data_IF_004587674654
#
_entry.id   IF_004587674654
#
_cell.length_a   1.000
_cell.length_b   1.000
_cell.length_c   1.000
_cell.angle_alpha   90.00
_cell.angle_beta   90.00
_cell.angle_gamma   90.00
#
_symmetry.space_group_name_H-M   'P 1'
#
loop_
_entity.id
_entity.type
_entity.pdbx_description
1 polymer ?
#
# COMPACT_ATOMS: atom_id res chain seq x y z
N UNK A 1 43.27 -20.60 47.11
CA UNK A 1 43.20 -22.00 46.34
C UNK A 1 42.00 -22.14 46.46
N UNK A 2 41.27 -22.09 45.14
CA UNK A 2 39.82 -21.87 45.38
C UNK A 2 39.08 -21.39 44.50
N UNK A 3 38.99 -22.19 42.94
CA UNK A 3 38.37 -21.38 41.67
C UNK A 3 36.75 -21.88 41.69
N UNK A 4 35.82 -20.39 41.51
CA UNK A 4 34.99 -20.78 41.88
C UNK A 4 34.42 -20.23 39.96
N UNK A 5 34.02 -21.50 39.25
CA UNK A 5 33.84 -21.22 37.82
C UNK A 5 32.02 -21.03 38.13
N UNK A 6 31.23 -19.35 38.15
CA UNK A 6 29.91 -18.89 37.58
C UNK A 6 29.68 -19.66 36.42
N UNK A 7 28.68 -20.46 36.31
CA UNK A 7 27.68 -20.52 35.24
C UNK A 7 26.48 -19.92 34.72
N UNK A 8 26.83 -19.26 33.71
CA UNK A 8 25.49 -18.51 33.35
C UNK A 8 25.11 -19.37 33.01
N UNK A 9 24.02 -19.41 33.16
CA UNK A 9 22.20 -19.98 32.55
C UNK A 9 21.93 -18.99 31.58
N UNK A 10 21.98 -19.03 30.55
CA UNK A 10 21.15 -18.25 29.35
C UNK A 10 19.76 -18.46 29.94
N UNK A 11 18.75 -17.54 28.98
CA UNK A 11 17.33 -18.04 29.52
C UNK A 11 17.34 -18.58 28.23
N UNK A 12 15.81 -19.68 28.63
CA UNK A 12 15.81 -20.05 27.65
C UNK A 12 14.37 -19.24 26.96
N UNK A 13 14.91 -19.21 25.27
CA UNK A 13 13.37 -18.36 24.84
C UNK A 13 12.45 -19.35 24.74
N UNK A 14 10.92 -19.46 24.85
CA UNK A 14 9.99 -19.85 25.10
C UNK A 14 9.92 -19.53 23.65
N UNK A 15 9.98 -20.35 22.60
CA UNK A 15 9.38 -20.40 21.26
C UNK A 15 8.01 -20.42 21.59
N UNK A 16 7.00 -19.65 21.51
CA UNK A 16 5.37 -19.77 21.21
C UNK A 16 5.17 -19.93 19.85
N UNK A 17 5.35 -21.04 19.56
CA UNK A 17 4.89 -21.20 17.57
C UNK A 17 3.27 -20.80 17.83
N UNK A 18 3.08 -19.77 17.24
CA UNK A 18 1.93 -19.26 17.09
C UNK A 18 1.51 -20.27 15.58
N UNK A 19 -0.03 -20.92 15.92
CA UNK A 19 -0.84 -21.86 15.49
C UNK A 19 -0.96 -20.45 13.79
N UNK A 20 -0.20 -21.02 12.95
CA UNK A 20 -0.33 -20.54 11.69
C UNK A 20 -1.65 -20.64 11.31
N UNK A 21 -2.73 -19.97 10.75
CA UNK A 21 -3.77 -20.13 10.22
C UNK A 21 -3.83 -20.73 8.89
N UNK A 22 -4.81 -21.65 8.58
CA UNK A 22 -4.73 -22.13 7.29
C UNK A 22 -4.37 -21.13 6.47
N UNK A 23 -3.84 -21.75 5.39
CA UNK A 23 -4.10 -20.02 4.08
C UNK A 23 -5.61 -20.06 3.63
N UNK A 24 -5.78 -18.80 3.19
CA UNK A 24 -6.92 -18.56 2.99
C UNK A 24 -7.02 -18.94 2.00
N UNK A 25 -8.58 -19.32 1.41
CA UNK A 25 -9.11 -20.04 0.16
C UNK A 25 -8.84 -19.65 -0.96
N UNK A 26 -8.30 -20.51 -1.78
CA UNK A 26 -8.05 -19.68 -3.13
C UNK A 26 -8.01 -20.66 -4.52
N UNK A 27 -8.63 -19.88 -5.53
CA UNK A 27 -8.91 -20.21 -7.08
C UNK A 27 -8.09 -20.25 -7.95
N UNK A 28 -7.62 -21.19 -8.86
CA UNK A 28 -6.89 -21.16 -9.97
C UNK A 28 -7.73 -20.62 -10.49
N UNK A 29 -7.23 -19.22 -11.48
CA UNK A 29 -7.82 -18.83 -12.88
C UNK A 29 -7.35 -19.75 -13.95
N UNK A 30 -8.30 -20.53 -14.89
CA UNK A 30 -8.00 -21.35 -16.41
C UNK A 30 -7.33 -20.37 -17.29
N UNK A 31 -6.79 -19.25 -17.12
CA UNK A 31 -6.00 -19.10 -18.13
C UNK A 31 -4.49 -18.34 -17.96
N UNK A 32 -4.28 -17.55 -16.78
CA UNK A 32 -2.94 -17.18 -16.02
C UNK A 32 -3.24 -15.53 -15.80
N UNK A 33 -4.52 -15.07 -16.15
CA UNK A 33 -5.09 -13.62 -16.25
C UNK A 33 -5.89 -12.91 -15.16
N UNK A 34 -5.72 -12.20 -14.91
CA UNK A 34 -6.78 -11.35 -13.65
C UNK A 34 -8.43 -11.22 -14.27
N UNK A 35 -8.98 -11.90 -13.21
CA UNK A 35 -9.90 -11.74 -14.05
C UNK A 35 -10.52 -10.64 -13.91
N UNK A 36 -10.53 -9.25 -15.13
CA UNK A 36 -10.85 -8.05 -14.76
C UNK A 36 -12.33 -8.04 -15.28
N UNK A 37 -13.23 -8.86 -16.05
CA UNK A 37 -14.36 -8.61 -16.51
C UNK A 37 -15.19 -9.18 -15.15
N UNK A 38 -14.77 -10.05 -14.52
CA UNK A 38 -15.67 -10.23 -13.27
C UNK A 38 -15.89 -9.89 -12.06
N UNK A 39 -14.47 -8.68 -11.81
CA UNK A 39 -14.40 -7.63 -11.26
C UNK A 39 -15.96 -6.69 -10.93
N UNK A 40 -16.77 -6.38 -12.17
CA UNK A 40 -17.62 -5.39 -11.96
C UNK A 40 -18.67 -5.68 -11.28
N UNK A 41 -19.06 -5.09 -10.57
CA UNK A 41 -20.48 -5.15 -9.45
C UNK A 41 -21.71 -5.62 -10.73
N UNK A 42 -22.25 -6.49 -10.64
CA UNK A 42 -23.49 -7.09 -11.12
C UNK A 42 -24.99 -5.95 -10.94
N UNK A 43 -25.53 -5.51 -12.23
CA UNK A 43 -26.83 -5.05 -11.61
C UNK A 43 -28.44 -5.81 -11.69
N UNK A 44 -28.24 -5.65 -10.64
CA UNK A 44 -29.87 -6.47 -10.51
C UNK A 44 -30.38 -6.72 -11.32
N UNK A 45 -30.73 -8.03 -11.90
CA UNK A 45 -31.81 -8.05 -12.85
C UNK A 45 -33.21 -8.03 -12.61
N UNK A 46 -33.14 -6.47 -13.11
CA UNK A 46 -35.31 -6.39 -13.35
C UNK A 46 -35.51 -6.44 -14.69
N UNK A 47 -36.42 -7.57 -15.16
CA UNK A 47 -36.79 -7.57 -16.76
C UNK A 47 -36.93 -6.27 -17.20
N UNK A 48 -36.84 -6.18 -18.25
CA UNK A 48 -37.81 -4.61 -19.16
C UNK A 48 -38.27 -5.06 -19.31
N UNK A 49 -39.61 -4.05 -19.71
CA UNK A 49 -40.87 -4.09 -20.50
C UNK A 49 -40.50 -3.31 -21.35
N UNK A 50 -41.22 -4.00 -22.62
CA UNK A 50 -40.84 -2.52 -23.76
C UNK A 50 -42.58 -1.25 -23.72
N UNK A 51 -42.40 -0.02 -24.18
CA UNK A 51 -43.06 0.52 -24.53
C UNK A 51 -42.58 1.89 -25.26
N UNK A 52 -42.78 1.75 -26.50
CA UNK A 52 -42.56 2.84 -27.19
C UNK A 52 -43.39 3.94 -26.97
N UNK A 53 -42.70 5.46 -27.41
CA UNK A 53 -43.81 6.82 -27.25
C UNK A 53 -42.74 7.75 -27.67
N UNK A 54 -43.25 8.08 -29.21
CA UNK A 54 -42.39 9.34 -29.74
C UNK A 54 -42.98 10.66 -29.02
N UNK A 55 -41.95 11.82 -28.79
CA UNK A 55 -42.02 12.79 -28.68
C UNK A 55 -41.07 13.85 -28.31
N UNK A 56 -40.58 15.13 -29.63
CA UNK A 56 -40.05 16.14 -28.48
C UNK A 56 -38.66 16.61 -27.95
N UNK A 57 -37.82 16.43 -28.45
CA UNK A 57 -36.07 17.11 -27.81
C UNK A 57 -36.32 18.62 -27.20
N UNK A 58 -35.76 18.67 -26.24
CA UNK A 58 -35.33 19.94 -25.74
C UNK A 58 -33.85 19.59 -25.94
N UNK A 59 -33.13 20.50 -26.53
CA UNK A 59 -31.70 20.93 -26.69
C UNK A 59 -30.89 21.62 -25.57
N UNK A 60 -30.82 20.60 -24.45
CA UNK A 60 -30.05 20.89 -22.99
C UNK A 60 -28.54 21.00 -23.24
N UNK A 61 -28.09 22.08 -23.78
CA UNK A 61 -26.30 22.02 -23.85
C UNK A 61 -25.76 21.62 -22.70
N UNK A 62 -26.08 20.07 -21.91
CA UNK A 62 -25.18 19.61 -21.22
C UNK A 62 -23.86 18.96 -22.09
N UNK A 63 -22.79 19.35 -21.80
CA UNK A 63 -21.64 18.95 -21.98
C UNK A 63 -21.50 17.45 -21.18
N UNK A 64 -21.95 16.41 -22.01
CA UNK A 64 -21.72 14.65 -21.78
C UNK A 64 -20.19 14.69 -21.85
N UNK A 65 -19.85 14.76 -20.14
CA UNK A 65 -19.00 14.35 -19.86
C UNK A 65 -18.91 12.63 -20.04
N UNK A 66 -18.27 12.45 -21.15
CA UNK A 66 -17.65 10.55 -20.83
C UNK A 66 -17.32 10.48 -19.54
N UNK A 67 -18.16 9.31 -19.05
CA UNK A 67 -18.01 8.74 -17.58
C UNK A 67 -16.78 8.22 -17.80
N UNK A 68 -15.49 8.67 -16.27
CA UNK A 68 -14.45 7.64 -16.56
C UNK A 68 -14.44 6.48 -16.47
N UNK A 69 -13.58 5.96 -17.39
CA UNK A 69 -13.22 4.23 -17.49
C UNK A 69 -12.78 3.75 -16.19
N UNK A 70 -13.12 2.71 -15.59
CA UNK A 70 -12.36 2.01 -14.64
C UNK A 70 -11.80 1.61 -14.74
N UNK A 71 -10.17 1.99 -13.58
CA UNK A 71 -8.78 1.50 -13.72
C UNK A 71 -8.47 0.99 -12.36
N UNK A 72 -6.91 0.32 -12.37
CA UNK A 72 -6.82 -0.33 -11.10
C UNK A 72 -5.17 0.63 -10.65
N UNK A 73 -5.55 0.02 -9.40
CA UNK A 73 -3.86 0.64 -8.50
C UNK A 73 -3.24 -0.47 -8.25
N UNK A 74 -2.26 -0.86 -8.34
CA UNK A 74 -1.34 -1.83 -7.81
C UNK A 74 -0.98 -1.72 -6.64
N UNK A 75 -0.67 -2.35 -5.42
CA UNK A 75 -0.26 -2.31 -4.10
C UNK A 75 0.46 -3.58 -3.91
N UNK A 76 1.91 -3.20 -4.04
CA UNK A 76 3.09 -4.34 -3.96
C UNK A 76 3.46 -4.26 -2.12
N UNK A 77 2.87 -5.50 -1.76
CA UNK A 77 2.90 -5.15 0.21
C UNK A 77 4.24 -6.14 0.28
N UNK A 78 4.65 -6.10 1.13
CA UNK A 78 6.33 -6.03 2.04
C UNK A 78 7.20 -7.24 0.90
N UNK A 79 8.22 -6.65 0.22
CA UNK A 79 8.46 -7.40 -0.86
C UNK A 79 9.89 -8.31 -0.05
N UNK A 80 10.39 -7.88 1.30
CA UNK A 80 11.36 -8.15 1.71
C UNK A 80 12.20 -9.84 1.53
N UNK A 81 11.45 -10.43 1.55
CA UNK A 81 12.17 -11.79 1.32
C UNK A 81 11.97 -12.40 -0.20
N UNK A 82 11.58 -11.69 -0.97
CA UNK A 82 11.79 -11.55 -2.08
C UNK A 82 13.13 -11.02 -2.73
N UNK A 83 13.14 -9.79 -1.91
CA UNK A 83 14.63 -9.06 -2.63
C UNK A 83 15.70 -10.31 -1.32
N UNK A 84 15.35 -10.77 -0.87
CA UNK A 84 16.45 -11.81 -0.31
C UNK A 84 16.51 -13.05 -0.59
N UNK A 85 15.81 -13.86 -1.14
CA UNK A 85 15.50 -14.81 -1.37
C UNK A 85 14.96 -15.90 -2.68
N UNK A 86 13.55 -15.27 -2.92
CA UNK A 86 13.15 -15.45 -4.04
C UNK A 86 12.51 -13.82 -5.10
N UNK A 87 13.88 -13.85 -5.42
CA UNK A 87 14.19 -12.93 -6.78
C UNK A 87 13.00 -13.02 -7.45
N UNK A 88 12.90 -13.94 -8.25
CA UNK A 88 11.95 -14.84 -9.17
C UNK A 88 10.35 -14.26 -8.95
N UNK A 89 10.46 -14.20 -7.83
CA UNK A 89 8.56 -13.95 -7.39
C UNK A 89 8.18 -12.13 -7.74
N UNK A 90 9.87 -11.90 -7.62
CA UNK A 90 9.42 -10.17 -7.46
C UNK A 90 9.41 -9.58 -8.71
N UNK A 91 10.13 -10.40 -9.79
CA UNK A 91 10.02 -10.59 -11.21
C UNK A 91 8.91 -10.63 -11.63
N UNK A 92 8.56 -11.66 -11.16
CA UNK A 92 6.89 -12.13 -11.65
C UNK A 92 5.80 -11.19 -11.10
N UNK A 93 5.69 -10.32 -10.12
CA UNK A 93 4.82 -9.28 -9.65
C UNK A 93 5.39 -8.18 -10.81
N UNK A 94 6.33 -8.03 -11.07
CA UNK A 94 6.51 -6.44 -11.85
C UNK A 94 6.35 -6.75 -13.66
N UNK A 95 6.75 -8.31 -13.97
CA UNK A 95 6.67 -8.28 -15.34
C UNK A 95 5.15 -8.29 -15.58
N UNK A 96 4.01 -8.62 -14.88
CA UNK A 96 2.96 -8.98 -14.74
C UNK A 96 2.46 -7.27 -15.05
N UNK A 97 2.94 -6.59 -13.99
CA UNK A 97 2.29 -5.26 -13.75
C UNK A 97 2.44 -4.74 -15.32
N UNK A 98 3.39 -4.47 -15.77
CA UNK A 98 4.38 -4.08 -16.79
C UNK A 98 3.01 -4.95 -17.98
N UNK A 99 2.68 -5.93 -18.20
CA UNK A 99 1.60 -6.54 -19.02
C UNK A 99 0.19 -6.16 -18.71
N UNK A 100 0.04 -5.93 -17.84
CA UNK A 100 -1.34 -5.05 -17.24
C UNK A 100 -1.50 -3.71 -17.45
N UNK A 101 -0.37 -2.97 -17.11
CA UNK A 101 0.11 -1.52 -17.92
C UNK A 101 -0.44 -1.06 -19.18
N UNK A 102 0.39 -2.54 -20.45
CA UNK A 102 0.37 -2.05 -21.18
C UNK A 102 -1.28 -2.45 -22.11
N UNK A 103 -1.85 -3.92 -21.85
CA UNK A 103 -3.40 -3.64 -21.58
C UNK A 103 -4.46 -2.56 -21.26
N UNK A 104 -3.73 -1.84 -20.52
CA UNK A 104 -4.96 -0.48 -20.61
C UNK A 104 -5.30 -0.25 -18.56
N UNK A 105 -5.33 -2.00 -18.05
CA UNK A 105 -5.98 -2.11 -17.03
C UNK A 105 -5.19 -1.51 -15.65
N UNK A 106 -3.88 -1.24 -15.54
CA UNK A 106 -2.98 -0.72 -14.14
C UNK A 106 -2.70 0.71 -14.70
N UNK A 107 -3.22 1.82 -13.76
CA UNK A 107 -2.83 2.88 -14.00
C UNK A 107 -1.07 3.46 -13.01
N UNK A 108 -1.23 2.94 -12.11
CA UNK A 108 0.22 3.15 -11.51
C UNK A 108 0.00 2.30 -10.19
N UNK A 109 1.51 2.10 -9.51
CA UNK A 109 2.04 0.87 -8.61
C UNK A 109 2.33 1.51 -6.99
N UNK A 110 1.83 1.24 -5.92
CA UNK A 110 2.38 1.88 -4.96
C UNK A 110 3.04 1.06 -4.24
N UNK A 111 3.89 0.59 -3.74
CA UNK A 111 4.91 -0.03 -2.07
C UNK A 111 4.73 0.20 -1.53
N UNK A 112 4.50 -0.60 -0.26
CA UNK A 112 4.22 -0.32 1.12
C UNK A 112 5.49 -0.18 1.90
N UNK A 113 6.95 -0.58 1.67
CA UNK A 113 7.73 -0.52 2.18
C UNK A 113 7.92 -2.23 2.65
N UNK A 114 9.28 -2.31 2.92
CA UNK A 114 9.71 -3.19 3.38
C UNK A 114 10.32 -4.20 1.97
N UNK A 115 11.49 -2.80 1.34
CA UNK A 115 11.41 -3.82 0.00
C UNK A 115 12.51 -5.04 -0.43
N UNK A 116 13.37 -4.34 1.32
CA UNK A 116 14.14 -5.35 1.21
C UNK A 116 14.04 -5.92 2.80
N UNK A 117 14.82 -6.71 3.40
CA UNK A 117 14.87 -7.79 4.81
C UNK A 117 16.12 -7.02 5.62
N UNK A 118 16.87 -6.45 4.84
CA UNK A 118 17.96 -6.08 5.28
C UNK A 118 18.62 -4.90 4.62
N UNK A 119 18.31 -3.79 5.43
CA UNK A 119 19.24 -2.68 4.40
C UNK A 119 20.97 -3.17 3.85
N UNK A 120 21.21 -4.25 3.00
CA UNK A 120 21.97 -4.76 1.87
C UNK A 120 22.26 -4.25 0.69
N UNK A 121 23.17 -3.88 0.15
CA UNK A 121 23.74 -3.82 -1.37
C UNK A 121 23.25 -4.86 -2.23
N UNK A 122 23.31 -6.36 -1.96
CA UNK A 122 22.74 -7.47 -2.69
C UNK A 122 21.27 -7.48 -2.99
N UNK A 123 20.47 -7.41 -1.81
CA UNK A 123 19.01 -7.26 -1.83
C UNK A 123 18.29 -6.04 -2.47
N UNK A 124 19.44 -4.76 -2.57
CA UNK A 124 18.52 -3.44 -2.88
C UNK A 124 18.93 -4.04 -4.35
N UNK A 125 19.92 -4.74 -4.62
CA UNK A 125 20.31 -5.05 -6.02
C UNK A 125 18.76 -5.46 -6.37
N UNK A 126 18.83 -6.81 -6.30
CA UNK A 126 17.08 -7.71 -6.56
C UNK A 126 16.15 -7.08 -6.38
N UNK A 127 15.82 -6.45 -5.40
CA UNK A 127 14.75 -5.23 -5.56
C UNK A 127 14.72 -4.03 -6.90
N UNK A 128 15.96 -3.44 -6.88
CA UNK A 128 16.30 -2.76 -7.93
C UNK A 128 15.90 -3.39 -9.23
N UNK A 129 16.15 -4.67 -9.52
CA UNK A 129 16.38 -5.55 -10.42
C UNK A 129 14.84 -5.37 -11.24
N UNK A 130 14.02 -5.61 -10.15
CA UNK A 130 12.64 -6.05 -10.28
C UNK A 130 12.15 -4.69 -10.37
N UNK A 131 12.01 -3.80 -9.99
CA UNK A 131 11.40 -2.53 -9.23
C UNK A 131 11.84 -1.81 -10.80
N UNK A 132 12.92 -1.66 -11.44
CA UNK A 132 13.49 -1.11 -12.31
C UNK A 132 12.59 -1.02 -13.86
N UNK A 133 12.33 -2.46 -13.93
CA UNK A 133 11.33 -2.95 -14.97
C UNK A 133 10.22 -2.06 -15.22
N UNK A 134 9.78 -1.09 -14.51
CA UNK A 134 8.47 -0.05 -14.41
C UNK A 134 9.01 1.14 -14.72
N UNK A 135 10.48 1.28 -14.74
CA UNK A 135 10.78 2.77 -14.87
C UNK A 135 10.59 2.81 -17.00
N UNK A 136 9.55 4.08 -16.69
CA UNK A 136 9.55 4.72 -18.07
C UNK A 136 8.57 3.88 -18.36
N UNK A 137 7.98 2.88 -18.64
CA UNK A 137 6.29 2.44 -18.59
C UNK A 137 5.72 2.60 -17.41
N UNK A 138 5.50 2.00 -15.61
CA UNK A 138 4.33 2.32 -15.38
C UNK A 138 4.56 3.48 -14.05
N UNK A 139 4.08 4.29 -13.96
CA UNK A 139 4.20 5.52 -12.53
C UNK A 139 3.73 4.46 -11.50
N UNK A 140 5.74 4.54 -10.52
CA UNK A 140 5.12 3.97 -9.63
C UNK A 140 5.57 4.75 -7.95
N UNK A 141 5.09 4.59 -6.80
CA UNK A 141 5.60 5.16 -5.67
C UNK A 141 6.12 4.04 -4.52
N UNK A 142 7.22 4.43 -3.91
CA UNK A 142 7.97 3.40 -2.97
C UNK A 142 7.72 4.33 -1.47
N UNK A 143 7.16 3.22 -0.70
CA UNK A 143 7.36 3.67 1.07
C UNK A 143 8.78 2.86 1.42
N UNK A 144 8.85 3.48 2.28
CA UNK A 144 10.37 2.84 3.22
C UNK A 144 9.57 2.81 4.15
N UNK A 145 10.12 0.84 4.69
CA UNK A 145 9.69 -0.03 5.79
C UNK A 145 10.74 0.22 7.15
N UNK A 146 10.51 -0.83 8.04
CA UNK A 146 11.29 -0.78 8.81
C UNK A 146 12.44 -1.19 8.74
N UNK A 147 12.21 -2.38 7.60
CA UNK A 147 13.70 -3.45 7.05
C UNK A 147 14.47 -2.67 6.45
N UNK A 148 13.91 -1.78 5.26
CA UNK A 148 14.56 -0.66 4.13
C UNK A 148 15.60 0.25 5.24
N UNK A 149 15.48 0.58 6.23
CA UNK A 149 16.44 1.01 7.68
C UNK A 149 17.69 0.24 7.31
N UNK A 150 18.77 0.80 8.44
CA UNK A 150 19.49 0.09 9.41
C UNK A 150 19.32 -0.70 10.31
N UNK A 151 20.08 -1.88 10.60
CA UNK A 151 20.42 -2.59 11.79
C UNK A 151 18.86 -3.89 11.39
N UNK A 152 18.64 -3.99 10.63
CA UNK A 152 18.17 -5.52 10.46
C UNK A 152 16.69 -5.80 11.09
N UNK A 153 16.31 -4.66 9.93
CA UNK A 153 14.14 -4.53 10.50
C UNK A 153 14.21 -3.50 11.87
N UNK A 154 15.32 -3.20 13.14
CA UNK A 154 15.68 -2.70 14.18
C UNK A 154 15.49 -1.16 14.12
N UNK A 155 15.63 -0.43 13.74
CA UNK A 155 16.08 1.09 13.18
C UNK A 155 16.34 1.36 14.39
N UNK A 156 17.70 1.98 14.69
CA UNK A 156 17.85 2.86 15.23
C UNK A 156 18.07 4.22 14.89
N UNK A 157 18.40 4.30 12.96
CA UNK A 157 18.00 5.72 12.75
C UNK A 157 17.52 5.55 11.35
N UNK A 158 17.03 6.73 10.08
CA UNK A 158 16.26 6.33 9.30
C UNK A 158 18.04 6.45 8.18
N UNK A 159 18.76 5.71 8.13
CA UNK A 159 20.08 5.93 7.55
C UNK A 159 19.70 4.42 6.63
N UNK A 160 19.46 4.54 5.04
CA UNK A 160 19.28 3.65 4.08
C UNK A 160 19.82 3.70 2.53
N UNK A 161 20.04 2.51 1.93
CA UNK A 161 20.51 2.77 0.79
C UNK A 161 18.91 3.06 0.15
N UNK A 162 17.60 2.57 -0.28
CA UNK A 162 16.68 3.53 -1.07
C UNK A 162 17.29 4.42 -1.60
N UNK A 163 17.71 5.05 -1.44
CA UNK A 163 18.27 6.75 -2.35
C UNK A 163 18.97 6.87 -2.59
N UNK A 164 20.34 5.42 -3.08
CA UNK A 164 21.37 4.91 -3.88
C UNK A 164 20.62 4.02 -4.93
N UNK A 165 19.81 3.69 -4.60
CA UNK A 165 19.45 2.59 -5.72
C UNK A 165 18.16 3.39 -6.88
N UNK A 166 17.61 4.13 -5.98
CA UNK A 166 16.02 4.99 -6.45
C UNK A 166 16.55 6.61 -5.76
N UNK A 167 17.13 7.63 -6.50
CA UNK A 167 17.34 8.92 -6.16
C UNK A 167 16.55 9.11 -6.70
N UNK A 168 16.73 10.55 -6.20
CA UNK A 168 15.59 11.41 -6.13
C UNK A 168 15.28 12.02 -8.04
N UNK A 169 16.49 11.61 -8.48
CA UNK A 169 16.84 12.05 -9.76
C UNK A 169 15.44 11.18 -10.88
N UNK A 170 15.67 9.86 -10.26
CA UNK A 170 14.58 8.77 -11.14
C UNK A 170 12.94 9.23 -11.04
N UNK A 171 12.62 10.24 -10.44
CA UNK A 171 11.59 10.81 -10.43
C UNK A 171 11.47 12.34 -10.81
N UNK A 172 12.33 13.35 -10.41
CA UNK A 172 12.57 14.49 -10.81
C UNK A 172 12.38 14.47 -12.37
N UNK A 173 11.51 15.65 -12.87
CA UNK A 173 11.27 15.95 -14.20
C UNK A 173 9.97 14.88 -14.78
N UNK A 174 9.96 14.12 -14.13
CA UNK A 174 8.32 13.56 -14.70
C UNK A 174 6.95 14.28 -13.79
N UNK A 175 6.45 15.05 -14.84
CA UNK A 175 5.02 15.70 -14.58
C UNK A 175 4.27 15.23 -12.92
N UNK A 176 4.13 14.25 -12.71
CA UNK A 176 4.01 13.80 -11.23
C UNK A 176 4.20 14.11 -10.43
N UNK A 177 6.10 13.96 -10.18
CA UNK A 177 6.67 14.44 -9.23
C UNK A 177 6.34 15.65 -8.93
N UNK A 178 6.23 15.52 -6.93
CA UNK A 178 5.81 16.77 -6.47
C UNK A 178 6.87 17.64 -5.46
N UNK A 179 7.87 16.45 -4.99
CA UNK A 179 8.91 16.99 -4.42
C UNK A 179 8.99 15.79 -3.23
N UNK A 180 10.45 16.03 -2.30
CA UNK A 180 10.43 15.24 -1.10
C UNK A 180 10.29 16.43 0.14
N UNK A 181 9.93 15.69 1.68
CA UNK A 181 10.17 16.81 2.86
C UNK A 181 11.81 16.73 2.58
N UNK A 182 12.91 15.83 2.48
CA UNK A 182 14.11 16.13 2.71
C UNK A 182 14.84 15.57 1.45
N UNK A 183 15.82 17.00 0.93
CA UNK A 183 16.47 17.07 -0.55
C UNK A 183 17.09 15.86 -0.57
N UNK A 184 16.76 15.56 -2.07
CA UNK A 184 17.86 14.27 -2.41
C UNK A 184 17.12 12.77 -1.88
N UNK A 185 16.55 12.45 -0.97
CA UNK A 185 15.90 11.44 -0.01
C UNK A 185 14.01 11.51 -1.04
N UNK A 186 13.73 10.00 -0.99
CA UNK A 186 12.22 9.54 -1.67
C UNK A 186 11.57 9.37 -0.09
N UNK A 187 12.41 9.04 0.54
CA UNK A 187 11.77 8.36 1.74
C UNK A 187 10.17 9.08 2.41
N UNK A 188 10.39 10.19 1.85
CA UNK A 188 9.31 10.95 2.65
C UNK A 188 8.98 12.28 0.86
N UNK A 189 7.69 11.33 0.12
CA UNK A 189 7.82 12.00 -1.32
C UNK A 189 6.21 12.15 -1.95
N UNK A 190 5.87 13.28 -2.26
CA UNK A 190 4.86 13.58 -3.05
C UNK A 190 4.68 13.39 -4.17
N UNK A 191 3.29 12.90 -4.91
CA UNK A 191 2.95 12.47 -6.33
C UNK A 191 1.78 12.98 -6.47
N UNK A 192 1.61 13.42 -7.84
CA UNK A 192 0.43 13.88 -8.19
C UNK A 192 0.18 12.76 -10.00
N UNK A 193 -0.50 11.62 -9.79
CA UNK A 193 -0.41 10.79 -10.17
C UNK A 193 -2.00 10.93 -11.46
N UNK A 194 -1.74 10.58 -12.53
CA UNK A 194 -2.67 10.65 -13.57
C UNK A 194 -3.47 9.44 -14.01
N UNK A 195 -4.91 9.11 -13.69
CA UNK A 195 -5.62 8.63 -13.92
C UNK A 195 -6.18 8.12 -15.90
N UNK A 196 -5.98 7.64 -16.03
CA UNK A 196 -6.05 7.24 -17.85
C UNK A 196 -7.93 7.15 -17.76
N UNK A 197 -8.25 7.54 -19.31
CA UNK A 197 -9.41 7.62 -19.64
C UNK A 197 -10.32 8.62 -18.68
N UNK A 198 -9.48 9.26 -18.14
CA UNK A 198 -10.20 10.83 -17.65
C UNK A 198 -10.47 10.67 -16.43
N UNK A 199 -9.98 9.67 -15.45
CA UNK A 199 -10.25 9.21 -13.99
C UNK A 199 -9.92 10.51 -13.53
N UNK A 200 -9.33 11.58 -13.56
CA UNK A 200 -8.74 12.71 -12.70
C UNK A 200 -7.38 12.62 -12.35
N UNK A 201 -6.70 13.30 -10.86
CA UNK A 201 -5.53 12.44 -10.31
C UNK A 201 -5.72 11.98 -8.89
N UNK A 202 -4.58 11.31 -8.86
CA UNK A 202 -4.68 10.71 -7.24
C UNK A 202 -3.18 11.89 -6.92
N UNK A 203 -3.46 12.34 -5.35
CA UNK A 203 -2.35 12.63 -4.66
C UNK A 203 -1.93 11.88 -3.83
N UNK A 204 -0.72 11.07 -3.79
CA UNK A 204 0.21 10.16 -3.06
C UNK A 204 1.06 10.95 -2.37
N UNK A 205 1.13 10.92 -0.67
CA UNK A 205 1.52 11.35 -0.18
C UNK A 205 2.29 9.52 0.75
N UNK A 206 3.62 9.49 0.43
CA UNK A 206 4.71 8.66 0.42
C UNK A 206 5.41 8.82 1.89
N UNK A 207 5.14 8.09 3.11
CA UNK A 207 5.52 8.38 4.52
C UNK A 207 6.50 7.52 4.71
N UNK A 208 7.93 7.83 5.53
CA UNK A 208 8.73 6.94 6.08
C UNK A 208 7.64 6.13 7.55
N UNK A 209 8.82 5.10 7.58
CA UNK A 209 8.25 4.10 8.57
C UNK A 209 8.31 4.90 10.12
N UNK A 210 6.61 5.25 10.74
CA UNK A 210 6.82 5.84 11.72
C UNK A 210 7.36 6.71 11.68
N UNK A 211 6.10 7.96 11.12
CA UNK A 211 6.68 9.64 10.36
C UNK A 211 6.89 10.44 11.51
N UNK A 212 7.53 11.09 11.57
CA UNK A 212 7.96 11.94 12.16
C UNK A 212 7.04 13.16 12.19
N UNK A 213 6.71 14.17 13.12
CA UNK A 213 6.44 15.35 13.76
C UNK A 213 6.32 16.07 12.43
N UNK A 214 7.52 16.32 12.10
CA UNK A 214 7.92 17.60 10.78
C UNK A 214 7.15 16.57 9.86
N UNK A 215 7.44 15.53 9.33
CA UNK A 215 7.36 15.03 8.11
C UNK A 215 5.35 14.90 7.94
N UNK A 216 4.44 14.60 8.98
CA UNK A 216 3.43 15.13 8.97
C UNK A 216 2.84 16.41 8.57
N UNK A 217 3.51 17.43 9.63
CA UNK A 217 3.63 18.55 9.43
C UNK A 217 3.88 18.84 7.63
N UNK A 218 4.75 18.42 7.31
CA UNK A 218 5.10 18.76 5.75
C UNK A 218 3.84 18.24 4.79
N UNK A 219 3.47 17.22 4.98
CA UNK A 219 2.46 16.33 4.55
C UNK A 219 0.93 17.29 4.78
N UNK A 220 0.70 17.58 5.92
CA UNK A 220 -0.35 18.44 5.68
C UNK A 220 -0.57 19.74 4.63
N UNK A 221 0.87 20.57 4.80
CA UNK A 221 0.95 21.32 4.00
C UNK A 221 0.94 21.24 2.33
N UNK A 222 0.87 19.69 1.99
CA UNK A 222 1.20 19.52 0.29
C UNK A 222 -0.56 18.90 0.66
N UNK A 223 -0.76 18.37 1.72
CA UNK A 223 -2.63 17.48 0.95
C UNK A 223 -3.45 19.03 0.82
N UNK A 224 -3.25 20.17 1.87
CA UNK A 224 -3.86 21.95 1.66
C UNK A 224 -3.87 22.16 0.55
N UNK A 225 -2.79 22.28 -0.71
CA UNK A 225 -2.14 22.47 -1.82
C UNK A 225 -2.98 21.59 -3.18
N UNK A 226 -3.72 20.48 -2.37
CA UNK A 226 -4.97 19.52 -3.74
C UNK A 226 -6.03 19.59 -2.83
N UNK A 227 -6.85 20.72 -2.44
CA UNK A 227 -7.74 19.65 -1.96
C UNK A 227 -8.90 19.20 -2.52
N UNK A 228 -8.97 19.73 -3.36
CA UNK A 228 -9.59 19.36 -4.65
C UNK A 228 -9.61 17.73 -4.64
N UNK A 229 -8.19 17.31 -4.87
CA UNK A 229 -7.89 16.15 -5.29
C UNK A 229 -7.99 15.07 -4.14
N UNK A 230 -8.86 13.90 -4.81
CA UNK A 230 -8.26 12.77 -4.12
C UNK A 230 -7.12 12.38 -3.26
N UNK A 231 -6.82 11.56 -2.29
CA UNK A 231 -5.33 11.85 -1.52
C UNK A 231 -5.40 10.31 -1.19
N UNK A 232 -3.88 9.69 -1.37
CA UNK A 232 -3.67 8.55 -0.62
C UNK A 232 -2.03 8.49 0.05
N UNK A 233 -2.73 8.38 1.22
CA UNK A 233 -1.21 8.08 2.70
C UNK A 233 -1.11 6.85 2.21
N UNK A 234 0.74 6.78 1.53
CA UNK A 234 1.35 5.32 1.44
C UNK A 234 2.27 5.47 2.66
N UNK A 235 1.97 4.35 3.44
CA UNK A 235 3.34 4.29 4.52
C UNK A 235 3.27 3.41 5.11
N UNK A 236 4.30 2.53 6.06
CA UNK A 236 4.60 0.81 6.19
C UNK A 236 3.49 0.51 7.33
N UNK A 237 3.28 1.37 8.48
CA UNK A 237 2.89 0.96 9.29
C UNK A 237 1.96 1.60 10.19
N UNK A 238 0.90 1.64 9.85
CA UNK A 238 -0.22 2.19 10.20
C UNK A 238 -1.31 1.41 10.93
N UNK A 239 -2.13 0.58 10.09
CA UNK A 239 -3.16 -0.16 10.52
C UNK A 239 -3.04 -1.87 11.15
N UNK A 240 -3.23 -2.32 12.16
CA UNK A 240 -3.14 -3.77 12.26
C UNK A 240 -4.35 -4.53 12.23
N UNK A 241 -3.91 -5.71 12.54
CA UNK A 241 -4.83 -7.20 11.57
C UNK A 241 -6.45 -6.98 12.77
N UNK A 242 -5.84 -6.40 14.09
CA UNK A 242 -7.44 -6.46 14.20
C UNK A 242 -8.80 -5.43 14.07
N UNK A 243 -8.39 -4.94 12.78
CA UNK A 243 -8.84 -3.94 12.05
C UNK A 243 -9.16 -2.54 13.23
N UNK A 244 -7.54 -2.33 13.69
CA UNK A 244 -8.05 -1.09 14.46
C UNK A 244 -6.39 -0.43 13.74
N UNK A 245 -6.22 1.18 14.32
CA UNK A 245 -5.30 1.89 14.31
C UNK A 245 -4.15 1.11 15.01
N UNK A 246 -2.71 1.45 14.69
CA UNK A 246 -1.62 1.27 15.92
C UNK A 246 -1.66 2.34 16.48
N UNK A 247 -2.13 2.14 18.06
CA UNK A 247 -1.86 2.85 19.29
C UNK A 247 -1.36 2.59 20.24
N UNK A 248 -0.47 3.27 20.56
CA UNK A 248 0.65 2.83 21.76
C UNK A 248 0.10 3.19 22.69
N UNK A 249 -0.94 3.93 23.15
CA UNK A 249 -1.44 4.08 24.40
C UNK A 249 -2.41 3.37 24.83
N UNK A 250 -3.59 3.41 23.64
CA UNK A 250 -4.78 2.46 24.21
C UNK A 250 -4.91 1.05 23.65
N UNK A 251 -3.91 0.59 23.12
CA UNK A 251 -3.29 -0.30 22.63
C UNK A 251 -1.89 -1.25 22.85
N UNK A 252 -1.64 -1.04 23.60
CA UNK A 252 -0.26 -1.30 24.21
C UNK A 252 0.16 -3.10 23.90
N UNK A 253 -0.95 -3.41 23.36
CA UNK A 253 -0.07 -5.03 23.23
C UNK A 253 -0.04 -5.22 21.91
N UNK A 254 -0.51 -4.19 20.55
CA UNK A 254 -0.12 -4.53 19.59
C UNK A 254 1.50 -4.29 18.78
N UNK A 255 1.37 -5.37 18.78
CA UNK A 255 2.79 -5.86 18.55
C UNK A 255 3.53 -5.31 17.37
N UNK A 256 5.23 -4.53 17.26
CA UNK A 256 5.94 -4.00 16.11
C UNK A 256 4.60 -2.65 15.90
N UNK A 257 4.18 -1.98 17.29
CA UNK A 257 4.03 -0.76 16.76
C UNK A 257 5.38 0.55 16.95
N UNK A 258 5.42 1.08 15.94
CA UNK A 258 6.78 1.90 15.58
C UNK A 258 7.01 2.89 16.85
N UNK A 259 6.17 2.90 17.63
CA UNK A 259 7.02 3.49 19.32
C UNK A 259 7.72 2.40 19.88
N UNK A 260 7.58 0.95 19.59
CA UNK A 260 8.87 0.01 20.29
C UNK A 260 9.94 -0.16 19.50
N UNK A 261 10.38 0.48 18.27
CA UNK A 261 11.88 0.43 17.90
C UNK A 261 12.34 2.27 18.00
N UNK A 262 13.67 1.64 18.39
CA UNK A 262 14.89 2.89 18.64
C UNK A 262 14.53 3.76 18.60
N UNK A 263 14.17 4.45 16.95
CA UNK A 263 13.87 5.38 16.08
C UNK A 263 12.72 6.24 16.87
N UNK A 264 11.39 5.75 17.55
CA UNK A 264 10.66 6.23 17.99
C UNK A 264 11.13 6.34 19.74
N UNK A 265 12.82 6.71 20.21
CA UNK A 265 12.76 7.07 21.43
C UNK A 265 12.36 8.46 21.91
N UNK A 266 12.15 9.22 20.86
CA UNK A 266 12.14 10.73 21.29
C UNK A 266 10.99 10.85 21.26
N UNK A 267 10.07 12.18 21.95
CA UNK A 267 9.04 12.24 21.58
C UNK A 267 8.76 13.43 19.69
N UNK A 268 8.07 12.74 19.17
CA UNK A 268 7.60 13.31 17.90
C UNK A 268 9.31 12.40 16.54
N UNK A 269 9.87 11.48 17.12
CA UNK A 269 10.50 11.24 16.19
C UNK A 269 9.94 9.77 15.85
N UNK A 270 8.65 9.34 16.11
CA UNK A 270 7.79 8.17 15.02
C UNK A 270 6.44 8.90 15.69
N UNK A 271 5.63 8.22 14.89
CA UNK A 271 4.19 8.35 15.10
C UNK A 271 3.70 7.26 14.45
N UNK A 272 2.54 6.13 15.41
CA UNK A 272 1.65 5.38 15.02
C UNK A 272 0.74 5.69 14.35
N UNK A 273 -0.29 4.39 13.99
CA UNK A 273 -1.36 4.87 12.49
C UNK A 273 -2.70 5.90 13.82
N UNK A 274 -2.96 5.69 15.07
CA UNK A 274 -3.67 6.72 15.64
C UNK A 274 -3.38 8.43 15.48
N UNK A 275 -1.98 8.61 16.24
CA UNK A 275 -1.08 9.75 15.64
C UNK A 275 -1.42 10.05 14.47
N UNK A 276 -1.01 9.54 13.53
CA UNK A 276 -0.90 9.75 12.55
C UNK A 276 -2.16 10.26 11.51
N UNK A 277 -3.83 9.50 12.15
CA UNK A 277 -4.78 9.80 11.79
C UNK A 277 -5.25 11.16 12.54
N UNK A 278 -4.49 11.21 13.59
CA UNK A 278 -5.31 13.02 14.29
C UNK A 278 -4.21 14.07 14.21
N UNK A 279 -3.28 13.81 13.43
CA UNK A 279 -2.06 14.92 12.83
C UNK A 279 -2.44 15.27 11.73
N UNK A 280 -2.33 14.13 10.85
CA UNK A 280 -2.85 14.02 9.33
C UNK A 280 -3.80 14.33 8.64
N UNK A 281 -4.43 12.91 8.88
CA UNK A 281 -5.60 12.15 7.95
C UNK A 281 -7.30 12.92 8.61
N UNK A 282 -7.27 13.06 9.50
CA UNK A 282 -8.54 13.62 10.42
C UNK A 282 -8.79 15.11 9.71
N UNK A 283 -7.56 15.98 9.57
CA UNK A 283 -7.39 17.13 9.10
C UNK A 283 -8.02 17.78 7.47
N UNK A 284 -7.54 16.52 6.87
CA UNK A 284 -7.74 16.65 5.69
C UNK A 284 -8.35 15.60 5.03
N UNK A 285 -9.71 16.24 4.48
CA UNK A 285 -10.77 15.51 3.97
C UNK A 285 -10.69 14.88 2.18
N UNK A 286 -9.52 15.36 1.73
CA UNK A 286 -8.87 15.12 0.29
C UNK A 286 -8.39 13.77 0.69
N UNK A 287 -8.02 13.11 1.82
CA UNK A 287 -7.58 12.08 1.91
C UNK A 287 -8.29 10.81 1.93
N UNK A 288 -8.34 9.83 1.20
CA UNK A 288 -9.48 8.83 0.64
C UNK A 288 -9.15 7.53 1.36
N UNK A 289 -7.87 7.46 1.46
CA UNK A 289 -7.15 6.19 1.44
C UNK A 289 -5.73 6.27 2.53
N UNK A 290 -5.67 5.34 3.35
CA UNK A 290 -4.37 4.55 3.39
C UNK A 290 -4.26 3.30 3.65
N UNK A 291 -2.83 3.18 3.14
CA UNK A 291 -1.95 1.90 2.68
C UNK A 291 -1.05 1.43 3.69
N UNK A 292 -1.10 0.26 3.88
CA UNK A 292 0.11 0.19 5.30
C UNK A 292 0.23 -1.37 4.21
N UNK A 293 1.34 -1.79 4.95
CA UNK A 293 2.28 -3.51 5.65
C UNK A 293 2.53 -3.65 6.72
N UNK A 294 3.72 -4.39 7.29
CA UNK A 294 4.18 -4.48 8.21
C UNK A 294 3.88 -5.50 9.17
N UNK A 295 2.06 -5.44 9.37
CA UNK A 295 2.23 -6.82 10.44
C UNK A 295 2.18 -7.78 10.04
N UNK A 296 2.39 -9.32 10.94
CA UNK A 296 2.56 -10.43 10.28
C UNK A 296 1.02 -11.13 10.41
N UNK A 297 0.95 -11.24 11.49
CA UNK A 297 -0.15 -12.54 11.88
C UNK A 297 -0.88 -13.00 11.00
N UNK A 298 -2.50 -11.87 10.48
CA UNK A 298 -3.22 -12.89 9.65
C UNK A 298 -2.68 -11.66 8.68
N UNK A 299 -1.64 -10.92 8.45
CA UNK A 299 -1.38 -9.89 7.56
C UNK A 299 -1.85 -9.02 6.51
N UNK A 300 -3.74 -8.99 7.28
CA UNK A 300 -4.81 -8.13 6.56
C UNK A 300 -6.02 -7.60 7.23
N UNK A 301 -5.96 -6.21 7.04
CA UNK A 301 -7.04 -5.61 8.11
C UNK A 301 -7.95 -4.29 7.29
N UNK A 302 -9.15 -4.05 7.75
CA UNK A 302 -9.88 -2.93 6.61
C UNK A 302 -10.28 -2.35 8.15
N UNK A 303 -9.92 -0.77 7.80
CA UNK A 303 -10.86 0.00 9.21
C UNK A 303 -11.32 1.18 7.75
N UNK A 304 -12.62 1.34 7.84
CA UNK A 304 -13.23 2.96 7.35
C UNK A 304 -14.19 4.15 8.58
N UNK A 305 -13.58 4.87 8.14
CA UNK A 305 -13.54 5.93 9.34
C UNK A 305 -14.22 7.46 8.66
N UNK A 306 -15.61 7.81 9.35
CA UNK A 306 -16.01 9.15 8.93
C UNK A 306 -15.05 10.07 9.74
N UNK A 307 -15.50 11.34 9.31
CA UNK A 307 -14.89 12.34 9.75
C UNK A 307 -16.26 12.86 9.82
N UNK A 308 -15.91 14.06 10.94
CA UNK A 308 -17.40 15.22 11.09
C UNK A 308 -17.91 15.99 10.26
N UNK A 309 -17.57 15.99 9.13
CA UNK A 309 -17.56 16.26 7.98
C UNK A 309 -18.54 15.32 6.89
N UNK A 310 -18.70 14.48 7.34
CA UNK A 310 -19.25 13.16 6.63
C UNK A 310 -18.45 12.75 5.45
N UNK A 311 -17.11 12.81 5.24
CA UNK A 311 -16.11 12.33 4.23
C UNK A 311 -15.81 10.98 5.14
N UNK A 312 -15.18 9.79 4.02
CA UNK A 312 -15.13 9.01 4.41
C UNK A 312 -13.42 8.66 4.37
N UNK A 313 -12.63 7.69 5.25
CA UNK A 313 -11.39 7.09 4.49
C UNK A 313 -11.28 5.98 4.43
N UNK A 314 -10.95 5.14 3.64
CA UNK A 314 -10.54 3.52 4.12
C UNK A 314 -9.02 3.48 4.01
N UNK A 315 -8.81 2.45 5.47
CA UNK A 315 -7.70 1.91 6.20
C UNK A 315 -7.54 0.86 5.60
N UNK A 316 -6.50 0.19 5.05
CA UNK A 316 -6.30 -0.92 4.41
C UNK A 316 -4.69 -1.40 4.75
N UNK A 317 -4.60 -2.80 5.58
CA UNK A 317 -3.49 -3.08 5.53
C UNK A 317 -3.48 -4.55 4.52
N UNK A 318 -1.99 -4.74 4.07
CA UNK A 318 -1.80 -6.01 3.06
C UNK A 318 -0.63 -6.47 3.49
N UNK A 319 0.22 -7.04 4.15
CA UNK A 319 0.80 -8.38 3.95
C UNK A 319 1.02 -10.07 4.07
N UNK A 320 2.00 -10.36 2.76
CA UNK A 320 1.34 -11.50 2.53
C UNK A 320 2.75 -12.37 3.04
N UNK A 321 3.78 -11.71 3.70
CA UNK A 321 5.08 -12.58 3.45
C UNK A 321 5.58 -13.79 4.51
N UNK A 322 4.74 -13.70 5.56
CA UNK A 322 4.09 -14.71 6.31
C UNK A 322 3.60 -16.36 5.16
N UNK A 323 3.19 -16.01 4.18
CA UNK A 323 2.97 -17.53 3.08
C UNK A 323 4.22 -17.96 2.79
N UNK A 324 4.23 -18.91 2.03
CA UNK A 324 4.98 -19.79 1.59
C UNK A 324 5.92 -19.14 0.57
N UNK A 325 7.16 -19.19 0.43
CA UNK A 325 7.97 -18.13 -0.59
C UNK A 325 8.29 -16.99 0.05
N UNK A 326 7.51 -16.33 0.95
CA UNK A 326 7.82 -14.56 1.36
C UNK A 326 6.51 -13.90 0.67
N UNK A 327 5.43 -15.10 0.70
CA UNK A 327 4.37 -14.10 0.21
C UNK A 327 3.89 -15.07 -1.13
N UNK A 328 4.35 -15.95 -1.78
CA UNK A 328 3.74 -16.18 -2.93
C UNK A 328 3.39 -15.38 -4.46
N UNK A 329 4.27 -14.36 -4.51
CA UNK A 329 3.82 -13.30 -5.11
C UNK A 329 2.37 -12.48 -4.86
N UNK A 330 1.60 -12.87 -4.15
CA UNK A 330 0.51 -11.79 -3.79
C UNK A 330 0.72 -10.44 -3.59
N UNK A 331 0.03 -9.73 -4.47
CA UNK A 331 -0.35 -8.69 -4.15
C UNK A 331 -1.91 -8.32 -4.22
N UNK A 332 -2.20 -6.94 -4.15
CA UNK A 332 -3.56 -5.89 -3.92
C UNK A 332 -3.96 -5.53 -5.24
N UNK A 333 -4.62 -5.76 -5.65
CA UNK A 333 -5.80 -5.10 -6.97
C UNK A 333 -6.38 -3.94 -6.28
N UNK A 334 -6.24 -3.09 -6.42
CA UNK A 334 -8.09 -1.47 -6.04
C UNK A 334 -8.52 -1.32 -7.32
N UNK A 335 -9.66 -1.84 -8.06
CA UNK A 335 -10.27 -1.83 -9.04
C UNK A 335 -11.25 -0.88 -8.94
N UNK A 336 -10.89 0.58 -9.86
CA UNK A 336 -11.93 1.58 -9.60
C UNK A 336 -12.91 1.62 -10.44
N UNK A 337 -14.17 1.97 -9.62
CA UNK A 337 -15.79 2.26 -11.07
C UNK A 337 -16.06 3.44 -10.30
N UNK A 338 -15.31 4.56 -11.44
CA UNK A 338 -15.80 5.88 -10.73
C UNK A 338 -17.27 5.98 -11.35
N UNK A 339 -17.86 5.81 -12.24
CA UNK A 339 -19.73 6.07 -12.62
C UNK A 339 -20.44 5.46 -11.12
N UNK A 340 -19.80 4.39 -10.66
CA UNK A 340 -20.73 3.76 -9.38
C UNK A 340 -20.00 4.44 -8.02
N UNK A 341 -19.02 5.19 -8.17
CA UNK A 341 -18.18 5.26 -6.91
C UNK A 341 -18.05 4.21 -5.78
N UNK A 342 -17.63 3.24 -6.55
CA UNK A 342 -16.64 1.80 -5.64
C UNK A 342 -14.87 1.68 -6.26
N UNK A 343 -14.61 0.85 -5.29
CA UNK A 343 -12.85 0.22 -5.60
C UNK A 343 -13.72 -1.64 -5.11
N UNK A 344 -13.38 -2.11 -6.01
CA UNK A 344 -13.30 -3.59 -5.70
C UNK A 344 -12.02 -3.71 -5.32
N UNK A 345 -11.20 -4.56 -3.99
CA UNK A 345 -10.26 -4.43 -3.54
C UNK A 345 -10.06 -6.30 -3.79
N UNK A 346 -9.15 -6.78 -4.47
CA UNK A 346 -8.62 -8.31 -4.72
C UNK A 346 -7.04 -8.04 -4.16
N UNK A 347 -7.02 -9.89 -4.29
CA UNK A 347 -5.67 -10.07 -4.04
C UNK A 347 -5.06 -11.24 -4.92
N UNK A 348 -4.45 -11.00 -5.57
CA UNK A 348 -3.97 -11.63 -6.61
C UNK A 348 -2.22 -12.15 -6.52
N UNK A 349 -1.90 -13.39 -7.00
CA UNK A 349 -0.60 -13.97 -7.12
C UNK A 349 -0.38 -13.93 -8.68
N UNK A 350 0.14 -13.30 -9.75
CA UNK A 350 0.61 -13.57 -10.93
C UNK A 350 1.18 -14.63 -11.23
N UNK A 351 2.39 -15.30 -10.43
CA UNK A 351 3.55 -16.52 -10.31
C UNK A 351 2.13 -18.09 -10.27
N UNK A 352 1.09 -18.11 -9.41
CA UNK A 352 0.12 -18.61 -9.48
C UNK A 352 -1.29 -18.87 -10.27
N UNK A 353 -1.47 -17.23 -10.80
CA UNK A 353 -2.31 -17.03 -11.43
C UNK A 353 -4.10 -17.57 -10.12
N UNK A 354 -4.11 -16.73 -9.26
CA UNK A 354 -4.45 -17.61 -7.91
C UNK A 354 -5.01 -16.34 -7.37
N UNK A 355 -6.58 -15.77 -6.91
CA UNK A 355 -7.55 -15.53 -6.12
C UNK A 355 -7.18 -15.74 -4.81
N UNK A 356 -7.24 -14.87 -3.87
CA UNK A 356 -7.71 -15.17 -2.79
C UNK A 356 -9.21 -14.19 -2.33
N UNK A 357 -10.31 -15.49 -1.83
CA UNK A 357 -11.50 -15.01 -2.10
C UNK A 357 -11.96 -14.99 -1.22
N UNK A 358 -11.24 -15.08 0.38
CA UNK A 358 -12.03 -14.49 1.45
C UNK A 358 -12.25 -13.28 1.74
N UNK A 359 -13.68 -12.76 2.86
CA UNK A 359 -13.63 -11.30 3.19
C UNK A 359 -13.01 -10.23 3.35
N UNK A 360 -11.62 -11.03 3.60
CA UNK A 360 -10.36 -9.91 3.79
C UNK A 360 -9.65 -9.82 2.75
N UNK A 361 -9.89 -10.82 1.66
CA UNK A 361 -8.99 -10.18 0.77
C UNK A 361 -9.77 -9.84 -1.33
N UNK A 362 -11.06 -9.99 -0.94
CA UNK A 362 -12.01 -9.55 -1.81
C UNK A 362 -13.15 -9.43 -1.06
N UNK A 363 -12.93 -7.65 -1.52
CA UNK A 363 -14.26 -6.98 -0.64
C UNK A 363 -14.63 -5.38 -1.68
N UNK A 364 -15.68 -4.86 -1.69
CA UNK A 364 -16.10 -3.69 -2.00
C UNK A 364 -15.94 -2.47 -1.67
N UNK A 365 -15.80 -1.62 -1.38
CA UNK A 365 -15.56 -0.19 -0.85
C UNK A 365 -16.52 1.28 -1.16
N UNK A 366 -16.72 1.56 -0.75
CA UNK A 366 -17.81 3.07 -1.50
C UNK A 366 -16.84 4.42 -0.84
N UNK A 367 -16.27 5.29 -2.12
CA UNK A 367 -15.61 6.34 -1.86
C UNK A 367 -16.66 7.72 -2.29
#
# INVERSE_FOLDING_TARGET
MGWFRSIACAPLACLVLAACDPPPETTANDGGTFPWEDAAPRPDGSPGSDAGGDGGAPTDGGTDATPALPYSIVVLPDTQYYSSNYPDLFDAQTAWIVAEHAAGNVAFVLHEGDIVDDDMAGQWTHAYHSLHMLDGVVPYVLSAGNHDYCCGGWPSDRTTMINAYFPVSTFEGRPSFKGTFEPGRIDNSAHLLDVPGGGGQWLVLSLEFGPRDTVLAWANDVARQYPDTPAIVLTHAYLYDDNTRYDHVARPAQQWNPHSYPIGNNPGDANDGEEMWQKLVLGNSNIRFVLSGHVLNTGVGRLTSTRPDGTVCHQILANYQNYDRGGDAYLRVLRFFPAERTVHVQTFSPSFAAMMIDDRNDFTLTY
#
